data_IF_238358209156
#
_entry.id   IF_238358209156
#
_cell.length_a   1.000
_cell.length_b   1.000
_cell.length_c   1.000
_cell.angle_alpha   90.00
_cell.angle_beta   90.00
_cell.angle_gamma   90.00
#
_symmetry.space_group_name_H-M   'P 1'
#
loop_
_entity.id
_entity.type
_entity.pdbx_description
1 polymer ?
#
# COMPACT_ATOMS: atom_id res chain seq x y z
N UNK A 1 -3.74 -12.30 10.20
CA UNK A 1 -3.14 -11.13 9.33
C UNK A 1 -2.95 -11.38 7.92
N UNK A 2 -2.96 -10.40 7.30
CA UNK A 2 -3.16 -10.76 5.89
C UNK A 2 -1.70 -9.68 5.81
N UNK A 3 -1.18 -10.09 4.50
CA UNK A 3 0.19 -9.98 4.12
C UNK A 3 0.31 -9.08 2.88
N UNK A 4 0.66 -8.44 2.07
CA UNK A 4 0.12 -7.42 0.87
C UNK A 4 1.51 -6.85 0.30
N UNK A 5 1.54 -7.08 -0.48
CA UNK A 5 2.41 -6.66 -1.42
C UNK A 5 2.23 -5.76 -2.49
N UNK A 6 2.95 -4.26 -2.71
CA UNK A 6 2.61 -3.19 -3.94
C UNK A 6 3.85 -2.34 -4.03
N UNK A 7 3.39 -1.73 -5.61
CA UNK A 7 4.28 -0.90 -6.02
C UNK A 7 3.78 0.66 -6.13
N UNK A 8 5.01 1.64 -5.73
CA UNK A 8 4.43 2.77 -5.69
C UNK A 8 5.05 4.07 -6.39
N UNK A 9 4.28 5.27 -7.20
CA UNK A 9 5.03 6.09 -7.86
C UNK A 9 6.09 6.56 -7.35
N UNK A 10 5.73 7.32 -5.94
CA UNK A 10 6.82 7.88 -5.16
C UNK A 10 6.03 7.37 -3.36
N UNK A 11 7.41 7.76 -2.57
CA UNK A 11 7.17 7.96 -0.54
C UNK A 11 5.66 8.78 -0.51
N UNK A 12 5.47 10.04 -1.41
CA UNK A 12 4.04 10.52 -1.22
C UNK A 12 2.63 9.22 -1.31
N UNK A 13 2.39 8.63 -2.11
CA UNK A 13 1.75 7.89 -2.55
C UNK A 13 1.31 6.76 -1.39
N UNK A 14 2.52 5.73 -1.28
CA UNK A 14 2.29 5.44 0.14
C UNK A 14 2.27 6.03 1.60
N UNK A 15 2.41 7.16 1.74
CA UNK A 15 2.32 7.93 3.18
C UNK A 15 0.68 8.22 2.82
N UNK A 16 0.51 8.87 1.50
CA UNK A 16 -1.05 9.01 1.64
C UNK A 16 -2.24 7.50 1.56
N UNK A 17 -1.74 6.49 1.12
CA UNK A 17 -2.60 5.21 1.75
C UNK A 17 -2.59 4.85 2.67
N UNK A 18 -1.20 5.07 3.23
CA UNK A 18 -1.15 4.37 4.99
C UNK A 18 -1.53 5.32 5.75
N UNK A 19 -1.70 6.59 5.57
CA UNK A 19 -2.75 7.94 6.44
C UNK A 19 -4.22 7.05 6.36
N UNK A 20 -4.78 6.62 4.94
CA UNK A 20 -5.96 6.26 4.73
C UNK A 20 -6.33 5.14 5.68
N UNK A 21 -5.64 4.03 5.58
CA UNK A 21 -5.20 2.67 6.05
C UNK A 21 -5.56 2.49 7.78
N UNK A 22 -4.38 3.71 8.24
CA UNK A 22 -4.19 3.51 9.58
C UNK A 22 -5.91 4.30 10.00
N UNK A 23 -6.78 4.83 9.52
CA UNK A 23 -7.89 5.54 10.10
C UNK A 23 -8.65 3.90 10.51
N UNK A 24 -8.83 3.10 9.56
CA UNK A 24 -9.82 2.06 9.35
C UNK A 24 -9.38 0.66 10.07
N UNK A 25 -7.87 0.38 9.73
CA UNK A 25 -6.97 -0.28 10.09
C UNK A 25 -6.12 -0.51 11.31
N UNK A 26 -5.33 -1.22 11.71
CA UNK A 26 -4.05 -1.56 12.28
C UNK A 26 -3.35 -2.48 11.34
N UNK A 27 -2.09 -1.05 10.80
CA UNK A 27 -1.17 -2.11 10.13
C UNK A 27 0.16 -2.65 11.25
N UNK A 28 0.46 -3.42 11.56
CA UNK A 28 1.71 -4.55 12.15
C UNK A 28 2.70 -3.90 11.93
N UNK A 29 3.06 -4.26 10.57
CA UNK A 29 4.15 -4.09 10.09
C UNK A 29 4.24 -3.30 8.27
N UNK A 30 4.83 -2.18 8.06
CA UNK A 30 5.30 -1.82 6.34
C UNK A 30 6.91 -1.83 6.48
N UNK A 31 7.13 -2.46 5.44
CA UNK A 31 8.56 -2.30 5.13
C UNK A 31 8.63 -1.20 3.47
N UNK A 32 9.28 -0.68 3.77
CA UNK A 32 9.41 0.59 2.38
C UNK A 32 11.06 0.38 1.71
N UNK A 33 11.03 -0.30 0.45
CA UNK A 33 12.24 -0.97 -0.28
C UNK A 33 11.61 0.52 -1.91
N UNK A 34 12.66 1.54 -1.32
CA UNK A 34 12.22 2.42 -2.05
C UNK A 34 13.60 2.08 -3.51
N UNK A 35 13.30 2.68 -4.67
CA UNK A 35 14.25 2.36 -5.37
C UNK A 35 15.59 2.82 -5.23
N UNK A 36 16.72 2.69 -5.92
CA UNK A 36 17.90 3.76 -5.75
C UNK A 36 18.03 4.58 -7.17
N UNK A 37 17.85 4.51 -8.30
CA UNK A 37 17.61 5.37 -8.93
C UNK A 37 16.33 6.17 -9.30
N UNK A 38 14.98 5.24 -9.20
CA UNK A 38 13.55 5.94 -9.60
C UNK A 38 13.12 6.29 -8.39
N UNK A 39 12.05 7.20 -8.55
CA UNK A 39 10.87 7.31 -6.93
C UNK A 39 10.27 6.42 -6.70
N UNK A 40 10.03 5.25 -7.19
CA UNK A 40 9.39 4.14 -7.10
C UNK A 40 9.87 3.44 -5.70
N UNK A 41 8.83 2.81 -5.28
CA UNK A 41 8.86 2.01 -4.10
C UNK A 41 8.27 1.19 -4.26
N UNK A 42 8.82 -0.23 -3.78
CA UNK A 42 7.70 -1.41 -3.58
C UNK A 42 7.64 -1.50 -2.03
N UNK A 43 6.45 -1.64 -1.50
CA UNK A 43 5.69 -1.97 0.07
C UNK A 43 5.83 -2.91 -0.12
N UNK A 44 5.98 -3.74 1.35
CA UNK A 44 5.42 -4.98 1.88
C UNK A 44 4.65 -4.10 3.02
N UNK A 45 3.34 -4.86 3.09
CA UNK A 45 2.04 -4.23 4.42
C UNK A 45 1.82 -5.55 5.21
N UNK A 46 1.71 -5.35 6.19
CA UNK A 46 0.83 -6.60 7.20
C UNK A 46 -0.11 -5.86 7.97
N UNK A 47 -1.54 -6.23 7.75
CA UNK A 47 -2.63 -5.44 8.54
C UNK A 47 -3.76 -6.39 8.54
N UNK A 48 -4.73 -6.53 9.54
CA UNK A 48 -6.05 -6.86 9.86
C UNK A 48 -6.59 -6.60 8.88
N UNK A 49 -6.49 -5.81 7.83
CA UNK A 49 -7.15 -5.35 6.52
C UNK A 49 -7.90 -6.31 5.41
N UNK A 50 -8.53 -6.58 4.73
CA UNK A 50 -8.85 -7.57 4.01
C UNK A 50 -8.99 -6.66 2.51
N UNK A 51 -8.74 -7.90 1.39
CA UNK A 51 -7.98 -7.18 0.39
C UNK A 51 -9.03 -6.51 -0.23
N UNK A 52 -10.19 -6.67 -0.57
CA UNK A 52 -11.32 -6.01 -1.04
C UNK A 52 -11.43 -4.76 -0.12
N UNK A 53 -11.02 -4.13 1.27
CA UNK A 53 -10.74 -3.32 2.05
C UNK A 53 -9.54 -2.35 1.75
N UNK A 54 -8.57 -2.81 1.39
CA UNK A 54 -7.54 -2.22 0.67
C UNK A 54 -7.76 -1.87 -0.58
N UNK A 55 -8.21 -2.42 -1.52
CA UNK A 55 -8.87 -2.30 -2.70
C UNK A 55 -9.62 -0.91 -2.91
N UNK A 56 -10.56 -0.96 -2.40
CA UNK A 56 -11.60 0.31 -2.06
C UNK A 56 -11.01 1.18 -1.36
N UNK A 57 -10.42 1.33 -0.39
CA UNK A 57 -9.18 2.37 -0.59
C UNK A 57 -8.55 2.75 -1.27
N UNK A 58 -7.57 1.93 -1.62
CA UNK A 58 -6.86 2.09 -3.33
C UNK A 58 -7.41 3.58 -4.10
N UNK A 59 -8.69 2.99 -4.55
CA UNK A 59 -9.35 3.52 -5.31
C UNK A 59 -10.51 4.67 -4.67
N UNK A 60 -10.21 4.88 -3.56
CA UNK A 60 -10.15 6.14 -2.86
C UNK A 60 -9.85 7.37 -2.69
N UNK A 61 -8.30 6.94 -3.42
CA UNK A 61 -6.81 7.66 -3.26
C UNK A 61 -6.77 8.13 -4.98
N UNK A 62 -6.68 9.51 -4.48
CA UNK A 62 -6.61 10.32 -6.22
C UNK A 62 -5.25 10.01 -6.40
N UNK A 63 -4.60 9.53 -7.61
CA UNK A 63 -3.33 9.21 -8.15
C UNK A 63 -2.79 7.70 -7.22
N UNK A 64 -3.76 7.23 -7.01
CA UNK A 64 -3.27 6.23 -6.50
C UNK A 64 -2.93 4.36 -7.66
N UNK A 65 -3.04 5.15 -8.83
CA UNK A 65 -3.15 3.91 -9.44
C UNK A 65 -1.89 2.34 -9.49
N UNK A 66 -0.74 2.92 -9.73
CA UNK A 66 0.22 1.96 -9.67
C UNK A 66 -0.23 1.32 -8.48
N UNK A 67 -0.26 1.62 -7.39
CA UNK A 67 -0.72 0.93 -5.88
C UNK A 67 -1.79 -0.04 -6.30
N UNK A 68 -3.31 0.54 -7.27
CA UNK A 68 -4.21 -0.35 -7.81
C UNK A 68 -3.64 -1.67 -8.58
N UNK A 69 -3.26 -1.47 -9.28
CA UNK A 69 -2.87 -2.20 -10.25
C UNK A 69 -1.63 -3.17 -9.71
N UNK A 70 -0.72 -3.19 -8.69
CA UNK A 70 0.00 -3.74 -8.29
C UNK A 70 -0.01 -4.81 -6.24
N UNK A 71 -1.23 -4.18 -6.21
CA UNK A 71 -1.70 -4.72 -4.69
C UNK A 71 -2.16 -6.10 -5.25
N UNK A 72 -1.13 -7.48 -4.37
CA UNK A 72 -1.02 -8.18 -4.15
C UNK A 72 -1.41 -8.47 -2.77
N UNK A 73 -2.24 -10.29 -2.46
CA UNK A 73 -1.79 -10.57 -1.38
C UNK A 73 -0.71 -11.50 -1.28
N UNK A 74 0.07 -11.78 -0.61
CA UNK A 74 1.33 -12.39 -0.07
C UNK A 74 0.67 -13.68 0.69
N UNK A 75 1.11 -15.03 0.90
CA UNK A 75 0.57 -15.80 1.57
C UNK A 75 1.34 -16.35 2.64
#
# INVERSE_FOLDING_TARGET
MNTYTFRAECLGDVFAFLGALTLKHRIECCTLQPDQCFPDVEVSLRTDGTFKQLQALVDSIDDAHIIAESLERIE
#
